data_IF_506079976923
#
_entry.id   IF_506079976923
#
_cell.length_a   1.000
_cell.length_b   1.000
_cell.length_c   1.000
_cell.angle_alpha   90.00
_cell.angle_beta   90.00
_cell.angle_gamma   90.00
#
_symmetry.space_group_name_H-M   'P 1'
#
loop_
_entity.id
_entity.type
_entity.pdbx_description
1 polymer ?
#
# COMPACT_ATOMS: atom_id res chain seq x y z
N UNK A 1 50.81 -26.48 24.03
CA UNK A 1 52.29 -27.07 23.32
C UNK A 1 51.77 -28.28 22.80
N UNK A 2 51.37 -28.51 21.21
CA UNK A 2 50.54 -29.31 20.64
C UNK A 2 51.48 -29.32 19.16
N UNK A 3 52.24 -30.46 19.21
CA UNK A 3 53.40 -30.27 17.81
C UNK A 3 52.39 -30.55 16.32
N UNK A 4 52.69 -30.06 15.47
CA UNK A 4 52.60 -30.37 13.96
C UNK A 4 53.29 -31.54 13.14
N UNK A 5 52.58 -32.35 12.88
CA UNK A 5 53.12 -33.42 11.64
C UNK A 5 52.22 -33.16 10.79
N UNK A 6 52.93 -32.48 9.83
CA UNK A 6 52.67 -32.45 8.23
C UNK A 6 52.82 -33.79 7.24
N UNK A 7 52.06 -34.19 6.50
CA UNK A 7 52.70 -35.91 5.91
C UNK A 7 53.70 -35.29 4.78
N UNK A 8 54.01 -35.62 4.04
CA UNK A 8 55.05 -36.32 2.87
C UNK A 8 54.01 -35.49 1.62
N UNK A 9 54.87 -34.39 0.66
CA UNK A 9 54.22 -34.10 -0.10
C UNK A 9 54.97 -35.37 -1.63
N UNK A 10 53.92 -36.13 -1.82
CA UNK A 10 54.34 -37.26 -3.40
C UNK A 10 54.17 -35.93 -4.42
N UNK A 11 55.20 -36.00 -5.13
CA UNK A 11 55.69 -35.37 -6.51
C UNK A 11 55.17 -36.68 -7.48
N UNK A 12 53.64 -36.42 -8.17
CA UNK A 12 53.02 -37.63 -9.21
C UNK A 12 53.41 -36.45 -10.18
N UNK A 13 54.54 -36.32 -10.72
CA UNK A 13 54.29 -35.72 -12.10
C UNK A 13 53.97 -36.56 -13.58
N UNK A 14 52.88 -36.55 -13.80
CA UNK A 14 52.08 -37.78 -14.92
C UNK A 14 51.39 -36.95 -15.83
N UNK A 15 51.97 -36.28 -16.71
CA UNK A 15 52.28 -35.69 -17.89
C UNK A 15 50.66 -36.44 -18.70
N UNK A 16 49.24 -35.68 -18.77
CA UNK A 16 48.43 -36.24 -19.50
C UNK A 16 48.67 -35.14 -20.73
N UNK A 17 48.85 -35.40 -21.92
CA UNK A 17 48.65 -34.75 -23.15
C UNK A 17 46.96 -35.02 -23.75
N UNK A 18 46.38 -33.57 -23.06
CA UNK A 18 45.19 -33.37 -23.51
C UNK A 18 44.79 -33.08 -25.00
N UNK A 19 43.85 -34.03 -25.37
CA UNK A 19 43.76 -33.77 -26.67
C UNK A 19 42.47 -32.40 -26.87
N UNK A 20 43.84 -31.18 -27.43
CA UNK A 20 42.65 -30.39 -27.66
C UNK A 20 41.57 -30.82 -28.83
N UNK A 21 40.66 -31.15 -28.29
CA UNK A 21 39.49 -30.95 -29.40
C UNK A 21 38.09 -30.30 -28.42
N UNK A 22 37.46 -29.27 -29.51
CA UNK A 22 36.10 -28.62 -28.91
C UNK A 22 35.51 -27.40 -28.42
N UNK A 23 36.77 -26.58 -27.95
CA UNK A 23 36.31 -25.52 -27.09
C UNK A 23 34.94 -24.69 -27.60
N UNK A 24 34.99 -24.67 -29.05
CA UNK A 24 34.39 -23.52 -29.87
C UNK A 24 32.81 -24.43 -29.91
N UNK A 25 32.53 -25.48 -30.19
CA UNK A 25 30.84 -25.37 -30.30
C UNK A 25 30.23 -25.60 -28.73
N UNK A 26 31.31 -25.48 -27.66
CA UNK A 26 30.59 -25.54 -26.11
C UNK A 26 30.27 -24.31 -25.65
N UNK A 27 30.68 -23.32 -26.34
CA UNK A 27 30.91 -22.05 -25.64
C UNK A 27 29.40 -21.65 -27.25
N UNK A 28 29.42 -21.71 -27.72
CA UNK A 28 28.45 -21.53 -28.41
C UNK A 28 26.80 -21.58 -27.96
N UNK A 29 26.73 -22.94 -28.20
CA UNK A 29 25.76 -23.55 -26.84
C UNK A 29 25.49 -22.78 -25.67
N UNK A 30 26.10 -22.51 -24.61
CA UNK A 30 26.07 -21.56 -23.69
C UNK A 30 25.53 -20.43 -24.19
N UNK A 31 26.10 -19.80 -24.79
CA UNK A 31 25.41 -18.43 -25.53
C UNK A 31 23.92 -18.22 -26.03
N UNK A 32 23.52 -19.48 -26.63
CA UNK A 32 22.29 -19.71 -27.27
C UNK A 32 21.24 -19.95 -26.14
N UNK A 33 21.73 -20.78 -25.25
CA UNK A 33 20.79 -20.97 -23.91
C UNK A 33 20.61 -19.40 -23.22
N UNK A 34 21.71 -19.05 -22.80
CA UNK A 34 21.30 -17.57 -22.24
C UNK A 34 20.80 -16.62 -23.08
N UNK A 35 20.67 -16.11 -24.13
CA UNK A 35 19.68 -15.78 -24.96
C UNK A 35 18.35 -16.26 -24.91
N UNK A 36 17.78 -17.12 -24.68
CA UNK A 36 16.57 -18.01 -25.02
C UNK A 36 16.04 -17.30 -23.48
N UNK A 37 17.05 -18.05 -22.05
CA UNK A 37 16.20 -17.80 -20.97
C UNK A 37 16.28 -16.16 -20.82
N UNK A 38 17.15 -15.50 -21.02
CA UNK A 38 17.06 -14.08 -21.43
C UNK A 38 15.48 -13.67 -21.83
N UNK A 39 15.37 -14.40 -23.19
CA UNK A 39 14.14 -13.50 -23.81
C UNK A 39 12.94 -14.35 -22.73
N UNK A 40 13.21 -14.99 -22.18
CA UNK A 40 11.82 -15.76 -21.53
C UNK A 40 11.43 -14.85 -20.76
N UNK A 41 12.59 -14.47 -19.63
CA UNK A 41 12.17 -13.72 -18.43
C UNK A 41 11.64 -12.16 -18.73
N UNK A 42 12.40 -11.71 -20.22
CA UNK A 42 11.65 -10.74 -20.20
C UNK A 42 10.19 -10.60 -20.60
N UNK A 43 9.59 -11.25 -21.45
CA UNK A 43 8.32 -11.55 -22.14
C UNK A 43 7.39 -11.90 -20.68
N UNK A 44 7.73 -12.42 -19.84
CA UNK A 44 7.51 -12.76 -18.16
C UNK A 44 7.11 -11.36 -17.47
N UNK A 45 8.03 -10.61 -17.55
CA UNK A 45 8.13 -9.40 -16.48
C UNK A 45 6.90 -8.56 -17.36
N UNK A 46 7.59 -8.50 -18.74
CA UNK A 46 5.93 -8.12 -19.21
C UNK A 46 4.55 -8.34 -19.59
N UNK A 47 4.29 -9.34 -19.34
CA UNK A 47 3.36 -10.30 -19.42
C UNK A 47 2.36 -9.27 -17.27
N UNK A 48 3.61 -9.49 -16.90
CA UNK A 48 3.37 -8.87 -15.07
C UNK A 48 3.65 -7.52 -14.87
N UNK A 49 3.80 -6.88 -16.03
CA UNK A 49 3.80 -4.66 -15.71
C UNK A 49 2.48 -4.55 -16.34
N UNK A 50 1.74 -5.61 -17.79
CA UNK A 50 0.79 -5.10 -17.80
C UNK A 50 -0.58 -5.83 -16.87
N UNK A 51 -0.08 -6.75 -16.26
CA UNK A 51 -1.15 -7.21 -15.32
C UNK A 51 -1.25 -6.21 -14.29
N UNK A 52 -0.22 -5.62 -13.48
CA UNK A 52 -0.56 -4.52 -12.25
C UNK A 52 -1.13 -3.15 -13.24
N UNK A 53 -0.31 -2.52 -14.63
CA UNK A 53 -1.06 -1.41 -14.86
C UNK A 53 -2.73 -2.00 -15.20
N UNK A 54 -2.72 -3.15 -15.42
CA UNK A 54 -4.64 -2.95 -15.50
C UNK A 54 -5.45 -3.58 -14.21
N UNK A 55 -4.58 -3.83 -13.25
CA UNK A 55 -5.14 -3.77 -12.02
C UNK A 55 -5.53 -2.59 -11.49
N UNK A 56 -4.24 -1.41 -11.58
CA UNK A 56 -4.27 -0.38 -10.99
C UNK A 56 -5.12 0.71 -11.94
N UNK A 57 -5.56 0.62 -13.46
CA UNK A 57 -6.28 0.82 -13.77
C UNK A 57 -7.68 0.94 -13.54
N UNK A 58 -7.99 -0.69 -13.36
CA UNK A 58 -9.59 -0.82 -12.92
C UNK A 58 -9.44 -0.11 -11.67
N UNK A 59 -8.67 -0.53 -10.75
CA UNK A 59 -8.74 -0.30 -9.04
C UNK A 59 -9.13 1.43 -9.18
N UNK A 60 -8.35 2.51 -9.89
CA UNK A 60 -8.43 3.69 -9.97
C UNK A 60 -10.47 3.73 -10.88
N UNK A 61 -10.53 3.50 -11.47
CA UNK A 61 -12.08 3.86 -12.10
C UNK A 61 -13.09 3.25 -11.23
N UNK A 62 -13.20 1.75 -10.87
CA UNK A 62 -13.84 1.82 -9.40
C UNK A 62 -13.83 2.14 -8.04
N UNK A 63 -12.86 2.50 -7.87
CA UNK A 63 -12.48 3.75 -6.79
C UNK A 63 -13.42 5.37 -7.20
N UNK A 64 -12.95 5.75 -8.60
CA UNK A 64 -14.02 7.15 -8.64
C UNK A 64 -15.41 6.82 -8.71
N UNK A 65 -15.98 5.95 -9.48
CA UNK A 65 -17.09 5.09 -9.36
C UNK A 65 -18.24 5.43 -7.96
N UNK A 66 -16.83 4.62 -7.07
CA UNK A 66 -17.95 4.03 -5.42
C UNK A 66 -17.27 5.54 -5.31
N UNK A 67 -16.59 6.12 -5.25
CA UNK A 67 -16.37 7.96 -4.72
C UNK A 67 -18.03 8.51 -5.06
N UNK A 68 -18.27 8.74 -6.82
CA UNK A 68 -19.08 9.75 -7.03
C UNK A 68 -20.36 8.70 -6.82
N UNK A 69 -20.16 7.79 -6.57
CA UNK A 69 -21.83 6.96 -6.01
C UNK A 69 -22.32 7.14 -4.61
N UNK A 70 -20.95 6.97 -3.68
CA UNK A 70 -21.32 7.57 -2.47
C UNK A 70 -21.49 8.89 -2.00
N UNK A 71 -21.51 10.11 -2.82
CA UNK A 71 -21.59 11.07 -2.17
C UNK A 71 -22.92 11.27 -3.40
N UNK A 72 -23.15 10.55 -4.78
CA UNK A 72 -24.48 10.91 -4.69
C UNK A 72 -25.70 10.44 -4.14
N UNK A 73 -25.68 9.18 -3.52
CA UNK A 73 -26.34 8.38 -2.71
C UNK A 73 -26.71 9.47 -1.22
N UNK A 74 -25.40 9.61 -0.68
CA UNK A 74 -26.05 10.58 0.59
C UNK A 74 -26.41 11.92 0.15
N UNK A 75 -26.59 12.38 -0.76
CA UNK A 75 -27.61 13.44 -1.61
C UNK A 75 -29.00 12.91 -1.86
N UNK A 76 -29.29 11.55 -2.02
CA UNK A 76 -30.37 11.15 -2.60
C UNK A 76 -31.46 10.61 -1.27
N UNK A 77 -30.85 10.19 -0.71
CA UNK A 77 -30.53 9.55 0.45
C UNK A 77 -30.67 10.12 1.80
N UNK A 78 -31.81 10.03 2.83
CA UNK A 78 -31.21 10.18 4.19
C UNK A 78 -30.07 9.78 4.72
N UNK A 79 -29.19 9.96 5.51
CA UNK A 79 -28.47 9.40 6.62
C UNK A 79 -29.07 8.63 7.42
N UNK A 80 -28.16 7.09 7.33
CA UNK A 80 -29.11 6.03 8.47
C UNK A 80 -28.67 6.07 9.21
N UNK A 81 -27.67 7.13 9.71
CA UNK A 81 -27.00 7.36 11.36
C UNK A 81 -27.06 8.60 11.29
N UNK A 82 -26.83 9.36 12.43
CA UNK A 82 -26.83 10.95 12.62
C UNK A 82 -25.11 11.16 12.89
N UNK A 83 -24.48 10.46 12.66
CA UNK A 83 -22.95 10.56 13.03
C UNK A 83 -22.14 11.76 11.89
N UNK A 84 -22.39 12.08 10.84
CA UNK A 84 -22.29 13.05 9.90
C UNK A 84 -22.74 14.44 10.94
N UNK A 85 -23.63 14.59 11.73
CA UNK A 85 -24.96 15.80 12.24
C UNK A 85 -23.96 15.71 13.05
N UNK A 86 -23.62 14.83 14.00
CA UNK A 86 -22.68 14.80 14.88
C UNK A 86 -21.21 15.44 15.11
N UNK A 87 -20.59 15.39 14.29
CA UNK A 87 -19.50 15.47 13.74
C UNK A 87 -19.46 16.99 13.31
N UNK A 88 -20.64 17.28 12.83
CA UNK A 88 -20.63 19.15 12.26
C UNK A 88 -20.59 19.52 13.50
N UNK A 89 -21.72 19.62 14.62
CA UNK A 89 -21.86 19.95 15.60
C UNK A 89 -20.78 20.19 16.58
N UNK A 90 -20.13 19.07 16.35
CA UNK A 90 -19.24 19.07 17.50
C UNK A 90 -17.42 19.46 17.24
N UNK A 91 -17.72 19.61 16.11
CA UNK A 91 -15.85 20.50 15.14
C UNK A 91 -16.14 21.64 14.14
N UNK A 92 -17.29 21.61 14.05
CA UNK A 92 -17.95 23.37 13.55
C UNK A 92 -18.91 23.68 13.91
N UNK A 93 -19.13 23.86 14.60
CA UNK A 93 -20.73 24.47 15.74
C UNK A 93 -20.93 26.11 14.65
N UNK A 94 -19.64 26.56 14.69
CA UNK A 94 -19.67 28.43 14.12
C UNK A 94 -19.70 28.35 12.86
N UNK A 95 -19.87 26.87 11.97
CA UNK A 95 -19.04 27.13 11.07
C UNK A 95 -18.11 27.50 9.99
N UNK A 96 -17.36 27.70 11.15
CA UNK A 96 -15.86 27.96 10.39
C UNK A 96 -14.76 27.54 9.59
N UNK A 97 -15.21 26.10 9.42
CA UNK A 97 -14.67 25.26 8.71
C UNK A 97 -14.75 25.02 7.54
N UNK A 98 -16.03 25.14 6.72
CA UNK A 98 -16.65 24.47 5.72
C UNK A 98 -16.96 23.41 5.85
N UNK A 99 -17.04 22.26 6.78
CA UNK A 99 -17.29 21.04 6.78
C UNK A 99 -18.81 20.76 7.30
N UNK A 100 -19.36 22.02 7.94
CA UNK A 100 -21.47 22.12 7.93
C UNK A 100 -22.41 22.53 7.02
N UNK A 101 -21.31 23.56 6.56
CA UNK A 101 -22.08 24.57 5.39
C UNK A 101 -20.52 24.79 4.16
N UNK A 102 -20.99 24.67 2.88
CA UNK A 102 -20.01 25.19 1.98
C UNK A 102 -20.06 24.29 0.96
N UNK A 103 -18.47 24.01 0.64
CA UNK A 103 -18.26 24.01 -0.13
C UNK A 103 -17.95 22.31 -0.27
N UNK A 104 -17.27 22.30 0.91
CA UNK A 104 -16.57 20.97 1.85
C UNK A 104 -18.03 20.01 2.17
N UNK A 105 -18.75 20.06 2.08
CA UNK A 105 -19.84 19.37 2.54
C UNK A 105 -20.25 18.06 1.77
N UNK A 106 -19.47 17.88 0.78
CA UNK A 106 -19.89 16.31 0.75
C UNK A 106 -18.78 15.43 0.95
N UNK A 107 -18.12 15.86 1.92
CA UNK A 107 -16.82 15.08 3.49
C UNK A 107 -17.71 14.52 3.97
N UNK A 108 -18.94 14.75 4.34
CA UNK A 108 -19.97 14.30 5.34
C UNK A 108 -20.40 13.31 4.89
N UNK A 109 -20.63 12.22 3.80
CA UNK A 109 -20.20 11.32 3.07
C UNK A 109 -19.39 10.17 3.39
N UNK A 110 -18.65 10.70 3.48
CA UNK A 110 -17.04 9.87 3.96
C UNK A 110 -17.04 9.50 5.37
N UNK A 111 -18.30 10.65 6.33
CA UNK A 111 -17.99 10.19 7.86
C UNK A 111 -19.05 8.73 7.84
N UNK A 112 -18.44 7.90 8.78
CA UNK A 112 -18.87 6.56 9.40
C UNK A 112 -18.91 7.12 11.27
N UNK A 113 -19.49 5.87 11.97
CA UNK A 113 -19.46 6.16 13.21
C UNK A 113 -18.04 6.43 13.83
N UNK A 114 -17.21 5.58 13.56
CA UNK A 114 -15.43 5.25 13.80
C UNK A 114 -15.28 6.91 13.83
N UNK A 115 -15.42 7.11 12.78
CA UNK A 115 -14.62 8.53 11.92
C UNK A 115 -14.89 9.73 13.07
N UNK A 116 -16.13 9.75 13.40
CA UNK A 116 -16.59 10.70 14.53
C UNK A 116 -15.30 10.47 15.85
N UNK A 117 -14.73 9.68 17.07
CA UNK A 117 -14.14 9.16 17.23
C UNK A 117 -12.69 9.51 17.19
N UNK A 118 -12.36 9.16 15.93
CA UNK A 118 -11.03 9.63 15.51
C UNK A 118 -10.73 10.73 15.03
N UNK A 119 -11.58 11.70 14.76
CA UNK A 119 -11.36 12.73 14.39
C UNK A 119 -10.93 13.77 15.64
N UNK A 120 -12.46 13.17 16.53
CA UNK A 120 -12.56 14.25 17.65
C UNK A 120 -10.95 13.68 18.94
N UNK A 121 -10.54 12.40 18.73
CA UNK A 121 -9.36 12.36 19.08
C UNK A 121 -7.95 12.75 18.80
N UNK A 122 -8.46 12.91 17.50
CA UNK A 122 -7.41 13.64 16.60
C UNK A 122 -7.16 15.50 17.07
N UNK A 123 -8.70 16.09 17.37
CA UNK A 123 -8.62 17.40 17.71
C UNK A 123 -7.40 17.80 18.61
N UNK A 124 -7.20 19.10 18.40
CA UNK A 124 -6.34 19.89 19.57
C UNK A 124 -7.66 20.19 20.69
N UNK A 125 -7.18 20.34 21.95
CA UNK A 125 -8.03 20.96 22.88
C UNK A 125 -8.26 22.40 22.91
N UNK A 126 -9.61 22.92 22.32
CA UNK A 126 -10.05 24.35 21.81
C UNK A 126 -10.77 24.24 23.32
N UNK A 127 -11.72 25.73 23.33
CA UNK A 127 -12.83 25.88 24.32
C UNK A 127 -13.82 25.38 23.74
N UNK A 128 -14.15 24.96 22.44
CA UNK A 128 -15.30 24.50 22.29
C UNK A 128 -15.19 22.77 22.23
N UNK A 129 -14.16 22.31 21.95
CA UNK A 129 -14.24 21.12 22.41
C UNK A 129 -13.43 20.29 22.83
N UNK A 130 -12.95 19.31 24.30
CA UNK A 130 -12.08 18.43 24.43
C UNK A 130 -11.33 17.29 23.90
N UNK A 131 -10.79 17.53 22.86
CA UNK A 131 -9.78 16.77 21.71
C UNK A 131 -9.22 16.11 22.22
N UNK A 132 -8.39 15.39 21.82
CA UNK A 132 -7.20 13.81 22.61
C UNK A 132 -8.18 12.04 22.80
N UNK A 133 -7.53 11.93 23.09
CA UNK A 133 -7.94 10.46 23.42
C UNK A 133 -8.73 10.68 25.03
N UNK A 134 -9.73 9.96 25.02
CA UNK A 134 -10.66 9.05 26.10
C UNK A 134 -9.79 8.05 26.33
N UNK A 135 -9.84 7.25 27.79
CA UNK A 135 -9.22 6.27 28.24
C UNK A 135 -10.14 5.20 27.32
N UNK A 136 -11.68 5.21 27.13
CA UNK A 136 -11.51 3.75 26.73
C UNK A 136 -11.22 3.65 24.92
N UNK A 137 -10.98 4.80 24.71
CA UNK A 137 -11.22 5.04 23.02
C UNK A 137 -9.05 4.89 22.82
N UNK A 138 -8.50 4.97 24.18
CA UNK A 138 -6.82 5.01 24.43
C UNK A 138 -6.64 2.82 24.27
N UNK A 139 -7.75 2.19 24.54
CA UNK A 139 -7.99 0.84 24.59
C UNK A 139 -8.17 0.30 23.12
N UNK A 140 -8.80 1.00 22.66
CA UNK A 140 -9.67 0.35 21.41
C UNK A 140 -8.58 0.69 19.98
N UNK A 141 -8.25 2.06 20.42
CA UNK A 141 -7.91 2.59 18.91
C UNK A 141 -6.32 2.80 18.71
N UNK A 142 -5.77 2.54 17.57
CA UNK A 142 -4.40 2.77 17.58
C UNK A 142 -3.83 3.98 16.93
N UNK A 143 -2.73 4.56 17.33
CA UNK A 143 -2.11 6.01 17.58
C UNK A 143 -2.24 6.40 15.91
N UNK A 144 -1.78 5.46 15.32
CA UNK A 144 -1.34 5.82 13.87
C UNK A 144 -2.61 6.35 13.27
N UNK A 145 -3.48 6.23 13.28
CA UNK A 145 -4.89 7.41 12.27
C UNK A 145 -4.90 8.00 13.05
N UNK A 146 -5.16 8.79 14.31
CA UNK A 146 -5.09 9.65 15.01
C UNK A 146 -3.86 10.62 14.62
N UNK A 147 -2.82 10.11 15.03
CA UNK A 147 -1.57 10.88 14.40
C UNK A 147 -1.47 11.49 12.96
N UNK A 148 -2.17 10.70 11.97
CA UNK A 148 -2.65 11.19 10.80
C UNK A 148 -3.39 12.24 10.81
N UNK A 149 -4.65 12.04 11.22
CA UNK A 149 -5.77 12.50 10.94
C UNK A 149 -5.22 14.17 11.82
N UNK A 150 -4.62 14.25 12.68
CA UNK A 150 -3.65 15.41 13.43
C UNK A 150 -2.94 15.96 12.89
N UNK A 151 -2.38 15.69 12.08
CA UNK A 151 -1.45 16.06 11.05
C UNK A 151 -2.11 16.43 9.76
N UNK A 152 -2.81 15.78 9.45
CA UNK A 152 -3.66 16.11 8.19
C UNK A 152 -4.27 17.81 8.07
N UNK A 153 -5.01 17.83 9.36
CA UNK A 153 -5.15 18.67 9.77
C UNK A 153 -5.64 20.23 10.08
N UNK A 154 -3.58 20.13 10.45
CA UNK A 154 -2.87 21.48 10.40
C UNK A 154 -2.26 21.85 8.90
N UNK A 155 -1.98 20.84 8.05
CA UNK A 155 -2.06 21.21 6.53
C UNK A 155 -3.57 22.31 6.19
N UNK A 156 -3.20 22.88 6.22
CA UNK A 156 -4.22 24.26 5.97
C UNK A 156 -4.22 24.87 4.52
N UNK A 157 -5.09 25.95 3.86
CA UNK A 157 -4.65 26.50 3.01
C UNK A 157 -3.65 27.80 2.79
N UNK A 158 -3.97 28.39 4.62
CA UNK A 158 -3.75 29.25 5.31
C UNK A 158 -1.97 29.32 6.13
N UNK A 159 -1.86 28.07 6.32
CA UNK A 159 -0.63 27.04 6.90
C UNK A 159 -0.32 28.41 8.24
N UNK A 160 -1.73 28.53 8.93
CA UNK A 160 -1.43 29.40 10.05
C UNK A 160 -1.45 28.76 11.67
N UNK A 161 -1.60 27.61 11.27
CA UNK A 161 -1.16 26.71 12.56
C UNK A 161 -1.92 26.25 12.90
N UNK A 162 -3.40 26.87 12.60
CA UNK A 162 -4.78 26.71 13.41
C UNK A 162 -5.41 25.01 13.01
N UNK A 163 -5.59 24.41 13.70
CA UNK A 163 -6.24 22.81 12.80
C UNK A 163 -8.00 22.72 12.44
N UNK A 164 -8.01 22.16 11.23
CA UNK A 164 -8.69 21.95 10.66
C UNK A 164 -9.61 21.30 10.74
N UNK A 165 -10.72 20.29 10.73
CA UNK A 165 -11.44 19.26 10.56
C UNK A 165 -11.55 19.06 9.18
N UNK A 166 -11.49 20.28 8.45
CA UNK A 166 -12.22 19.98 7.41
C UNK A 166 -10.82 19.47 6.43
N UNK A 167 -9.26 20.17 6.57
CA UNK A 167 -7.82 19.75 6.10
C UNK A 167 -7.91 18.43 6.85
N UNK A 168 -8.16 18.12 7.85
CA UNK A 168 -8.03 16.06 8.51
C UNK A 168 -8.54 15.22 7.32
N UNK A 169 -10.04 15.80 7.80
CA UNK A 169 -11.12 14.74 6.73
C UNK A 169 -10.57 14.71 4.95
N UNK A 170 -10.29 15.58 4.39
CA UNK A 170 -10.42 15.99 3.23
C UNK A 170 -8.52 15.16 3.11
N UNK A 171 -7.61 15.32 3.33
CA UNK A 171 -6.55 14.92 3.37
C UNK A 171 -5.98 13.18 3.58
N UNK A 172 -6.63 13.12 4.85
CA UNK A 172 -6.70 11.80 5.17
C UNK A 172 -7.82 10.80 4.18
N UNK A 173 -8.56 11.23 4.00
CA UNK A 173 -9.65 10.34 3.06
C UNK A 173 -9.38 10.41 1.41
N UNK A 174 -8.23 11.05 1.29
CA UNK A 174 -7.63 11.18 -0.17
C UNK A 174 -6.24 9.94 -0.02
N UNK A 175 -5.90 9.87 1.58
CA UNK A 175 -4.52 9.75 1.63
C UNK A 175 -4.86 7.35 2.06
N UNK A 176 -6.18 7.62 2.26
CA UNK A 176 -7.25 6.74 2.38
C UNK A 176 -7.50 5.88 0.94
N UNK A 177 -7.79 6.39 0.68
CA UNK A 177 -8.01 5.97 -1.09
C UNK A 177 -6.72 5.43 -1.72
N UNK A 178 -6.11 6.41 -1.61
CA UNK A 178 -4.78 5.79 -2.70
C UNK A 178 -3.88 4.47 -1.97
N UNK A 179 -4.07 4.49 -0.43
CA UNK A 179 -3.41 3.27 0.13
C UNK A 179 -4.83 2.37 -0.40
N UNK A 180 -5.85 2.48 -0.55
CA UNK A 180 -6.57 1.21 -0.94
C UNK A 180 -6.60 0.93 -3.06
N UNK A 181 -6.26 1.87 -3.35
CA UNK A 181 -5.75 1.94 -4.92
C UNK A 181 -4.91 0.81 -5.24
N UNK A 182 -3.71 1.23 -4.40
CA UNK A 182 -2.82 0.28 -4.47
C UNK A 182 -2.08 -1.06 -3.92
N UNK A 183 -3.41 -1.18 -2.71
CA UNK A 183 -3.67 -2.46 -1.98
C UNK A 183 -3.77 -3.63 -3.21
N UNK A 184 -4.75 -3.41 -4.18
CA UNK A 184 -4.80 -4.72 -5.08
C UNK A 184 -3.54 -5.30 -5.59
N UNK A 185 -2.11 -4.29 -6.40
CA UNK A 185 -1.36 -4.35 -6.65
C UNK A 185 -0.59 -5.26 -5.77
N UNK A 186 -0.10 -4.57 -4.26
CA UNK A 186 0.36 -5.50 -3.58
C UNK A 186 0.18 -6.98 -3.65
N UNK A 187 -1.38 -7.09 -3.47
CA UNK A 187 -2.01 -8.41 -3.38
C UNK A 187 -1.56 -9.56 -4.79
N UNK A 188 -2.09 -8.71 -5.89
CA UNK A 188 -1.23 -9.46 -6.87
C UNK A 188 0.16 -9.91 -7.04
N UNK A 189 0.84 -8.85 -6.40
CA UNK A 189 2.43 -9.95 -6.19
C UNK A 189 2.99 -10.43 -5.59
N UNK A 190 2.18 -10.09 -4.08
CA UNK A 190 2.29 -11.11 -2.81
C UNK A 190 1.91 -12.76 -3.68
N UNK A 191 0.26 -12.85 -4.16
CA UNK A 191 0.09 -13.55 -4.63
C UNK A 191 0.65 -14.70 -5.73
N UNK A 192 1.17 -13.87 -6.76
CA UNK A 192 2.16 -14.27 -8.07
C UNK A 192 3.66 -14.73 -6.93
N UNK A 193 4.32 -14.15 -5.77
CA UNK A 193 5.42 -14.47 -5.34
C UNK A 193 5.30 -16.05 -4.84
N UNK A 194 4.15 -16.00 -4.18
CA UNK A 194 4.15 -17.43 -3.14
C UNK A 194 3.73 -18.52 -3.92
N UNK A 195 2.28 -18.01 -4.80
CA UNK A 195 1.76 -19.18 -5.84
C UNK A 195 2.28 -19.85 -6.74
N UNK A 196 3.19 -18.51 -7.58
CA UNK A 196 4.01 -18.60 -8.91
C UNK A 196 2.54 -18.62 -10.05
N UNK A 197 1.17 -18.39 -9.79
CA UNK A 197 0.27 -18.85 -10.28
C UNK A 197 -0.55 -17.27 -10.65
N UNK A 198 -0.43 -17.12 -12.30
CA UNK A 198 -0.28 -15.60 -12.23
C UNK A 198 -2.25 -15.07 -12.19
N UNK A 199 -2.90 -16.68 -12.73
CA UNK A 199 -4.38 -16.65 -13.07
C UNK A 199 -5.51 -15.99 -11.60
N UNK A 200 -4.62 -17.16 -10.20
CA UNK A 200 -5.18 -17.19 -9.35
C UNK A 200 -4.83 -15.71 -8.66
N UNK A 201 -3.49 -15.46 -8.80
CA UNK A 201 -3.45 -14.46 -8.34
C UNK A 201 -3.72 -12.32 -8.72
N UNK A 202 -4.21 -12.44 -10.27
CA UNK A 202 -5.11 -11.53 -10.84
C UNK A 202 -6.37 -11.55 -10.44
N UNK A 203 -7.12 -12.90 -10.31
CA UNK A 203 -8.12 -13.14 -9.65
C UNK A 203 -8.68 -12.20 -8.68
N UNK A 204 -7.68 -13.18 -7.64
CA UNK A 204 -7.83 -12.72 -6.30
C UNK A 204 -7.83 -10.88 -6.11
N UNK A 205 -6.72 -10.45 -7.04
CA UNK A 205 -6.57 -9.08 -7.23
C UNK A 205 -7.95 -8.07 -7.87
N UNK A 206 -9.00 -8.57 -8.80
CA UNK A 206 -9.83 -8.28 -9.02
C UNK A 206 -10.77 -8.02 -8.24
N UNK A 207 -10.98 -9.33 -7.84
CA UNK A 207 -12.22 -9.93 -6.64
C UNK A 207 -11.79 -8.52 -5.35
N UNK A 208 -11.02 -8.21 -4.77
CA UNK A 208 -10.03 -7.37 -4.18
C UNK A 208 -10.84 -6.12 -4.40
N UNK A 209 -10.67 -5.40 -5.49
CA UNK A 209 -11.25 -4.58 -6.05
C UNK A 209 -12.77 -4.14 -5.67
N UNK A 210 -13.49 -4.94 -6.10
CA UNK A 210 -14.74 -5.58 -6.49
C UNK A 210 -15.77 -5.84 -4.65
N UNK A 211 -14.62 -6.00 -3.63
CA UNK A 211 -15.36 -6.35 -2.20
C UNK A 211 -16.37 -5.08 -1.93
N UNK A 212 -17.26 -5.48 -1.33
CA UNK A 212 -18.29 -4.31 -1.04
C UNK A 212 -17.86 -3.65 -0.02
N UNK A 213 -16.56 -3.94 0.94
CA UNK A 213 -16.11 -3.00 2.33
C UNK A 213 -15.09 -1.91 1.44
N UNK A 214 -15.26 -2.06 -0.29
CA UNK A 214 -14.38 -1.22 -0.89
C UNK A 214 -14.90 -0.10 -1.10
N UNK A 215 -16.32 0.34 -1.19
CA UNK A 215 -16.99 1.39 -1.77
C UNK A 215 -17.60 2.06 -0.58
N UNK A 216 -17.31 1.38 0.61
CA UNK A 216 -17.93 2.28 1.96
C UNK A 216 -16.80 2.48 2.93
N UNK A 217 -15.95 1.63 3.55
CA UNK A 217 -15.38 1.63 4.41
C UNK A 217 -13.80 2.19 4.11
N UNK A 218 -13.38 1.71 3.02
CA UNK A 218 -12.09 1.75 2.76
C UNK A 218 -11.81 3.53 1.80
N UNK A 219 -13.19 4.23 1.59
CA UNK A 219 -13.46 5.55 1.25
C UNK A 219 -12.92 6.56 2.04
N UNK A 220 -13.60 6.31 3.62
CA UNK A 220 -13.45 6.77 4.50
C UNK A 220 -12.06 7.05 5.00
N UNK A 221 -11.91 7.94 6.04
CA UNK A 221 -10.62 8.46 6.45
C UNK A 221 -10.86 7.31 8.06
N UNK A 222 -10.84 5.94 8.05
CA UNK A 222 -10.46 4.87 8.87
C UNK A 222 -9.25 4.34 8.66
N UNK A 223 -8.69 3.45 9.78
CA UNK A 223 -7.28 3.13 9.53
C UNK A 223 -7.48 1.44 9.46
N UNK A 224 -8.40 0.86 8.55
CA UNK A 224 -8.79 -0.29 7.58
C UNK A 224 -7.82 0.02 6.22
N UNK A 225 -7.94 1.02 5.63
CA UNK A 225 -7.15 0.98 4.20
C UNK A 225 -5.72 1.06 4.14
N UNK A 226 -5.77 2.24 5.17
CA UNK A 226 -3.82 2.04 5.71
C UNK A 226 -3.42 0.47 6.53
N UNK A 227 -4.18 -0.23 7.59
CA UNK A 227 -3.69 -1.02 7.81
C UNK A 227 -3.66 -2.22 6.48
N UNK A 228 -4.59 -2.19 5.72
CA UNK A 228 -4.33 -3.29 4.69
C UNK A 228 -3.41 -2.92 3.91
N UNK A 229 -2.82 -1.85 3.11
CA UNK A 229 -1.92 -1.40 2.74
C UNK A 229 -0.74 -2.06 3.55
N UNK A 230 -0.59 -1.19 4.52
CA UNK A 230 1.04 -1.65 5.41
C UNK A 230 1.27 -3.00 5.65
N UNK A 231 -0.18 -3.95 5.93
CA UNK A 231 0.19 -5.54 6.16
C UNK A 231 0.52 -5.88 4.78
N UNK A 232 0.12 -5.77 3.38
CA UNK A 232 0.42 -6.37 2.27
C UNK A 232 1.62 -5.91 2.10
N UNK A 233 2.32 -4.29 2.33
CA UNK A 233 3.35 -4.17 2.45
C UNK A 233 4.64 -5.11 2.99
N UNK A 234 4.35 -4.91 4.44
CA UNK A 234 4.99 -5.42 4.97
C UNK A 234 5.14 -7.32 4.59
N UNK A 235 4.45 -8.04 3.96
CA UNK A 235 4.27 -9.18 3.73
C UNK A 235 5.36 -9.57 2.27
N UNK A 236 5.12 -8.54 1.40
CA UNK A 236 5.39 -8.14 0.18
C UNK A 236 7.40 -7.63 0.41
N UNK A 237 7.20 -7.14 1.79
CA UNK A 237 9.01 -7.01 1.60
C UNK A 237 9.49 -8.21 2.68
N UNK A 238 8.61 -8.98 3.08
CA UNK A 238 9.48 -10.02 4.42
C UNK A 238 9.17 -11.23 3.11
N UNK A 239 8.87 -11.57 2.02
CA UNK A 239 8.72 -12.45 1.36
C UNK A 239 9.79 -12.10 -0.06
N UNK A 240 10.29 -10.51 -0.08
CA UNK A 240 11.42 -10.46 -0.95
C UNK A 240 12.85 -10.50 0.21
N UNK A 241 12.80 -10.58 1.22
CA UNK A 241 14.21 -10.90 2.17
C UNK A 241 14.33 -12.45 1.79
N UNK A 242 13.45 -12.82 2.22
CA UNK A 242 13.71 -14.85 1.98
C UNK A 242 13.96 -15.33 0.78
N UNK A 243 13.24 -14.34 -0.28
CA UNK A 243 14.02 -14.61 -1.98
C UNK A 243 15.71 -14.23 -2.12
N UNK A 244 16.35 -13.17 -1.14
CA UNK A 244 17.24 -12.35 -1.02
C UNK A 244 17.96 -12.83 0.12
N UNK A 245 18.39 -13.80 0.40
CA UNK A 245 19.43 -14.11 1.51
C UNK A 245 20.96 -13.21 1.07
N UNK A 246 20.93 -12.57 0.21
CA UNK A 246 21.90 -11.67 -0.27
C UNK A 246 21.58 -10.42 -0.74
N UNK A 247 21.16 -9.31 -0.42
CA UNK A 247 20.95 -8.19 -1.09
C UNK A 247 20.32 -7.09 -0.62
N UNK A 248 20.76 -6.17 0.74
CA UNK A 248 20.51 -4.49 0.64
C UNK A 248 18.53 -4.12 0.06
N UNK A 249 18.26 -3.74 1.27
CA UNK A 249 16.47 -3.52 0.89
C UNK A 249 16.75 -1.90 -0.19
N UNK A 250 16.09 -2.22 -1.50
CA UNK A 250 15.63 -1.04 -1.42
C UNK A 250 14.75 -0.51 -2.31
N UNK A 251 14.06 0.65 -1.85
CA UNK A 251 12.41 1.15 -1.86
C UNK A 251 12.13 1.14 -3.17
N UNK A 252 13.15 1.87 -3.93
CA UNK A 252 13.21 1.89 -5.79
C UNK A 252 12.53 0.80 -6.06
N UNK A 253 12.44 -0.70 -5.75
CA UNK A 253 12.13 -1.71 -6.67
C UNK A 253 10.78 -2.39 -6.26
N UNK A 254 9.96 -1.80 -5.19
CA UNK A 254 8.89 -1.90 -4.53
C UNK A 254 8.23 -0.89 -5.45
N UNK A 255 7.94 0.50 -5.84
CA UNK A 255 7.50 1.02 -6.51
C UNK A 255 8.16 1.21 -8.02
N UNK A 256 9.62 1.01 -8.17
CA UNK A 256 9.88 1.41 -9.54
C UNK A 256 9.46 0.16 -10.48
N UNK A 257 8.89 0.61 -11.51
CA UNK A 257 9.18 -0.58 -12.62
C UNK A 257 10.47 -1.04 -12.76
N UNK A 258 10.61 -2.34 -12.88
CA UNK A 258 12.16 -2.97 -13.67
C UNK A 258 12.80 -2.20 -14.56
N UNK A 259 13.85 -1.63 -14.20
CA UNK A 259 14.49 -1.25 -15.37
C UNK A 259 14.67 -2.68 -16.38
N UNK A 260 14.67 -2.77 -17.47
CA UNK A 260 15.56 -3.48 -18.29
C UNK A 260 17.35 -4.06 -17.78
N UNK A 261 17.44 -4.97 -17.60
CA UNK A 261 18.51 -5.97 -17.13
C UNK A 261 19.17 -5.98 -18.25
#
# INVERSE_FOLDING_TARGET
MLKHRRPPRAQFEQARSSPQYGTSALHTELKLSSTTAQKKASIANHHLAQAQSWILQLSIIVRIVSIFLLVLVSQLQQAFDTSHNLLSYSLDPNLLHSLSSGGFQFLLSFVRWDTIYFVSSAAPTSQLHKGGYVWEQALAFQPGIIALLRLAGFVTPSMDGEWSPTSSMLLTTLLSNLATMLSPILLFRLGWTITRNKELSFTAAILSIFAPSAGTTLASPTPESFFSFASLMGLVTLESKTASTKGRLSWGKIVGFYPPA
#
